data_IF_805622652336
#
_entry.id   IF_805622652336
#
_cell.length_a   1.000
_cell.length_b   1.000
_cell.length_c   1.000
_cell.angle_alpha   90.00
_cell.angle_beta   90.00
_cell.angle_gamma   90.00
#
_symmetry.space_group_name_H-M   'P 1'
#
loop_
_entity.id
_entity.type
_entity.pdbx_description
1 polymer ?
#
# COMPACT_ATOMS: atom_id res chain seq x y z
N UNK A 1 -16.76 -14.07 2.92
CA UNK A 1 -16.37 -13.07 3.68
C UNK A 1 -16.36 -12.08 2.59
N UNK A 2 -16.95 -10.56 2.78
CA UNK A 2 -17.42 -9.48 1.60
C UNK A 2 -15.53 -9.05 1.19
N UNK A 3 -15.27 -8.63 -0.35
CA UNK A 3 -14.67 -7.87 -1.44
C UNK A 3 -15.12 -6.92 -1.94
N UNK A 4 -13.99 -6.03 -2.38
CA UNK A 4 -12.93 -5.68 -2.22
C UNK A 4 -11.79 -5.59 -0.88
N UNK A 5 -10.68 -5.71 -0.57
CA UNK A 5 -9.92 -6.38 0.44
C UNK A 5 -8.70 -5.44 0.28
N UNK A 6 -8.19 -5.01 1.42
CA UNK A 6 -6.41 -4.42 0.88
C UNK A 6 -5.88 -5.00 1.98
N UNK A 7 -4.26 -5.58 1.64
CA UNK A 7 -3.95 -6.06 3.29
C UNK A 7 -2.79 -5.70 3.30
N UNK A 8 -1.97 -4.81 3.89
CA UNK A 8 -0.20 -4.63 4.10
C UNK A 8 0.50 -5.19 5.08
N UNK A 9 1.05 -5.95 4.54
CA UNK A 9 2.33 -6.23 5.03
C UNK A 9 3.85 -5.78 5.57
N UNK A 10 4.12 -5.96 6.76
CA UNK A 10 4.89 -5.02 7.29
C UNK A 10 5.84 -5.72 8.04
N UNK A 11 7.43 -5.15 8.04
CA UNK A 11 7.98 -5.66 8.91
C UNK A 11 8.29 -4.89 10.42
N UNK A 12 7.88 -5.93 11.61
CA UNK A 12 7.36 -5.36 12.40
C UNK A 12 8.61 -4.48 13.34
N UNK A 13 9.79 -5.17 13.12
CA UNK A 13 11.23 -4.27 13.37
C UNK A 13 11.21 -3.33 12.97
N UNK A 14 11.30 -3.31 11.77
CA UNK A 14 11.48 -1.47 11.15
C UNK A 14 11.12 -0.50 11.38
N UNK A 15 10.02 -0.89 12.98
CA UNK A 15 9.38 -0.02 13.08
C UNK A 15 7.71 1.03 12.24
N UNK A 16 7.61 0.56 11.11
CA UNK A 16 6.67 0.82 9.96
C UNK A 16 5.43 0.57 10.36
N UNK A 17 5.15 0.13 11.75
CA UNK A 17 3.29 0.00 12.45
C UNK A 17 2.80 1.15 11.87
N UNK A 18 3.35 2.77 12.35
CA UNK A 18 2.64 3.92 12.39
C UNK A 18 2.88 4.15 10.90
N UNK A 19 3.25 4.60 10.02
CA UNK A 19 3.09 4.26 8.56
C UNK A 19 2.02 3.57 7.71
N UNK A 20 2.27 2.32 8.35
CA UNK A 20 1.53 1.35 8.19
C UNK A 20 -0.01 1.47 8.16
N UNK A 21 -0.45 1.92 9.62
CA UNK A 21 -1.65 2.37 9.84
C UNK A 21 -2.19 3.16 9.77
N UNK A 22 -0.87 4.11 9.19
CA UNK A 22 -1.77 5.44 8.29
C UNK A 22 -2.26 5.39 6.99
N UNK A 23 -1.82 4.28 6.18
CA UNK A 23 -1.99 3.98 5.12
C UNK A 23 -3.46 3.38 5.19
N UNK A 24 -3.07 2.82 6.09
CA UNK A 24 -5.19 2.67 6.25
C UNK A 24 -5.98 2.87 6.52
N UNK A 25 -5.82 4.45 7.11
CA UNK A 25 -6.20 5.15 7.63
C UNK A 25 -6.56 6.43 6.52
N UNK A 26 -5.64 6.54 5.74
CA UNK A 26 -5.53 7.69 4.31
C UNK A 26 -6.66 6.29 3.50
N UNK A 27 -6.68 5.68 3.40
CA UNK A 27 -7.75 4.21 2.33
C UNK A 27 -9.36 4.54 2.82
N UNK A 28 -9.66 4.23 4.23
CA UNK A 28 -10.53 3.99 5.05
C UNK A 28 -11.05 4.98 4.88
N UNK A 29 -10.76 6.42 4.92
CA UNK A 29 -11.22 8.09 4.71
C UNK A 29 -11.73 7.98 3.70
N UNK A 30 -10.53 7.44 2.88
CA UNK A 30 -11.46 7.77 1.15
C UNK A 30 -12.27 6.46 0.52
N UNK A 31 -12.14 5.47 0.86
CA UNK A 31 -13.09 4.65 0.53
C UNK A 31 -14.20 4.22 1.26
N UNK A 32 -14.38 4.52 2.50
CA UNK A 32 -15.21 4.38 3.35
C UNK A 32 -15.72 2.28 2.81
N UNK A 33 -17.13 2.62 3.15
CA UNK A 33 -18.05 1.08 2.56
C UNK A 33 -17.36 0.34 1.15
N UNK A 34 -16.58 1.16 0.46
CA UNK A 34 -16.36 0.59 -0.83
C UNK A 34 -15.23 -0.34 -0.63
N UNK A 35 -14.82 -0.43 0.86
CA UNK A 35 -13.54 -1.47 0.94
C UNK A 35 -14.20 -2.60 1.65
N UNK A 36 -13.99 -4.30 1.81
CA UNK A 36 -14.85 -4.27 2.38
C UNK A 36 -14.06 -4.86 3.96
N UNK A 37 -12.58 -5.12 3.94
CA UNK A 37 -11.81 -5.28 4.86
C UNK A 37 -10.05 -4.83 4.44
N UNK A 38 -9.65 -4.16 5.44
CA UNK A 38 -8.31 -3.57 5.62
C UNK A 38 -7.53 -4.17 6.52
N UNK A 39 -6.27 -4.99 6.40
CA UNK A 39 -5.64 -5.77 7.31
C UNK A 39 -4.69 -5.44 7.38
N UNK A 40 -4.17 -5.28 8.55
CA UNK A 40 -2.15 -5.02 8.98
C UNK A 40 -1.65 -6.33 9.27
N UNK A 41 -0.93 -7.12 8.94
CA UNK A 41 -0.32 -8.14 8.64
C UNK A 41 1.13 -8.02 9.16
N UNK A 42 1.99 -8.18 10.19
CA UNK A 42 3.05 -8.58 10.52
C UNK A 42 3.75 -9.39 9.47
N UNK A 43 4.74 -8.92 8.86
CA UNK A 43 5.64 -9.41 7.95
C UNK A 43 7.06 -10.00 8.22
N UNK A 44 7.89 -10.43 6.87
CA UNK A 44 9.00 -10.39 6.90
C UNK A 44 10.18 -9.23 7.28
N UNK A 45 11.35 -9.76 7.63
CA UNK A 45 12.34 -8.47 8.06
C UNK A 45 12.35 -7.56 6.61
N UNK A 46 12.30 -6.44 6.72
CA UNK A 46 12.14 -5.40 5.53
C UNK A 46 11.53 -5.60 4.90
N UNK A 47 10.04 -6.53 4.34
CA UNK A 47 8.88 -6.27 3.87
C UNK A 47 8.33 -5.10 4.21
N UNK A 48 7.62 -4.70 3.25
CA UNK A 48 6.57 -4.01 3.04
C UNK A 48 5.75 -3.67 1.72
N UNK A 49 4.55 -4.42 1.83
CA UNK A 49 4.20 -5.12 0.49
C UNK A 49 2.46 -4.37 0.59
N UNK A 50 1.75 -3.87 -0.24
CA UNK A 50 0.24 -3.57 -0.16
C UNK A 50 -0.65 -4.83 -1.68
N UNK A 51 -1.38 -5.29 -0.61
CA UNK A 51 -2.28 -6.16 -1.75
C UNK A 51 -3.46 -5.95 -1.96
N UNK A 52 -3.91 -6.06 -2.39
CA UNK A 52 -5.53 -6.06 -2.98
C UNK A 52 -5.99 -6.78 -3.45
N UNK A 53 -7.51 -7.69 -3.00
CA UNK A 53 -8.03 -8.50 -3.52
C UNK A 53 -9.34 -8.15 -4.02
N UNK A 54 -9.88 -8.08 -4.69
CA UNK A 54 -11.14 -7.81 -5.84
C UNK A 54 -11.98 -8.82 -5.52
N UNK A 55 -12.39 -10.30 -5.90
CA UNK A 55 -13.38 -10.94 -5.81
C UNK A 55 -13.13 -12.16 -4.72
N UNK A 56 -11.91 -12.60 -4.94
CA UNK A 56 -11.27 -13.96 -4.09
C UNK A 56 -9.91 -13.67 -3.75
N UNK A 57 -9.36 -14.76 -2.53
CA UNK A 57 -7.98 -14.85 -2.61
C UNK A 57 -7.12 -14.91 -3.37
N UNK A 58 -6.94 -15.84 -4.51
CA UNK A 58 -6.32 -15.97 -5.43
C UNK A 58 -6.53 -15.03 -6.40
N UNK A 59 -6.62 -13.74 -6.88
CA UNK A 59 -6.30 -12.61 -7.34
C UNK A 59 -5.91 -11.52 -6.66
N UNK A 60 -4.39 -11.75 -6.22
CA UNK A 60 -4.21 -11.33 -5.93
C UNK A 60 -3.47 -10.12 -6.45
N UNK A 61 -3.44 -9.00 -6.23
CA UNK A 61 -2.93 -7.52 -6.94
C UNK A 61 -2.34 -6.73 -6.04
N UNK A 62 -0.83 -6.80 -6.57
CA UNK A 62 0.11 -5.69 -6.09
C UNK A 62 0.17 -4.46 -6.21
N UNK A 63 -0.31 -3.87 -5.02
CA UNK A 63 -0.83 -2.58 -5.34
C UNK A 63 0.51 -2.03 -5.15
N UNK A 64 1.67 -1.95 -4.38
CA UNK A 64 2.83 -1.73 -4.00
C UNK A 64 3.94 -2.92 -3.22
N UNK A 65 4.89 -2.79 -3.58
CA UNK A 65 6.13 -3.78 -2.97
C UNK A 65 7.22 -2.84 -2.91
N UNK A 66 7.87 -2.53 -1.71
CA UNK A 66 8.81 -1.55 -1.71
C UNK A 66 10.18 -2.20 -2.24
N UNK A 67 10.59 -3.80 -1.93
CA UNK A 67 11.65 -4.31 -3.20
C UNK A 67 11.63 -4.21 -4.35
N UNK A 68 10.79 -3.59 -4.96
CA UNK A 68 10.42 -3.65 -6.60
C UNK A 68 10.15 -2.25 -6.83
N UNK A 69 9.41 -1.39 -6.28
CA UNK A 69 8.89 -0.36 -6.20
C UNK A 69 9.72 0.72 -5.93
N UNK A 70 10.24 0.93 -4.74
CA UNK A 70 11.53 1.66 -3.98
C UNK A 70 10.87 2.18 -2.99
N UNK A 71 11.25 2.63 -2.21
CA UNK A 71 10.78 2.77 -0.63
C UNK A 71 9.25 2.78 -0.44
N UNK A 72 8.57 4.10 -0.17
CA UNK A 72 7.19 3.95 0.32
C UNK A 72 6.27 4.84 -0.73
N UNK A 73 4.49 4.47 -0.76
CA UNK A 73 4.06 5.30 -2.29
C UNK A 73 3.55 6.04 -1.34
N UNK A 74 3.41 7.54 -2.90
CA UNK A 74 2.83 8.68 -2.14
C UNK A 74 1.31 8.00 -1.96
N UNK A 75 0.64 9.07 -0.72
CA UNK A 75 -0.86 8.32 -0.58
C UNK A 75 -2.12 8.41 -1.68
N UNK A 76 -1.90 9.91 -2.51
CA UNK A 76 -2.59 10.22 -3.79
C UNK A 76 -2.12 9.28 -4.88
N UNK A 77 -0.72 8.51 -4.77
CA UNK A 77 -0.65 7.78 -5.92
C UNK A 77 -1.48 6.24 -5.13
N UNK A 78 -1.32 5.90 -4.21
CA UNK A 78 -2.02 4.78 -3.48
C UNK A 78 -2.92 4.70 -3.52
N UNK A 79 -4.04 5.58 -3.19
CA UNK A 79 -5.30 5.29 -3.63
C UNK A 79 -5.72 5.47 -4.74
N UNK A 80 -5.10 6.13 -6.02
CA UNK A 80 -5.45 6.23 -7.59
C UNK A 80 -5.21 4.35 -8.25
N UNK A 81 -3.91 3.81 -7.78
CA UNK A 81 -3.99 2.63 -7.82
C UNK A 81 -4.96 1.48 -6.67
N UNK A 82 -5.38 2.08 -6.01
CA UNK A 82 -6.39 0.83 -5.43
C UNK A 82 -7.97 1.46 -5.78
N UNK A 83 -8.37 2.40 -6.09
CA UNK A 83 -9.81 2.86 -7.15
C UNK A 83 -9.36 2.13 -8.35
N UNK A 84 -8.22 2.23 -8.60
CA UNK A 84 -8.20 1.21 -10.83
C UNK A 84 -8.10 0.37 -10.78
N UNK A 85 -7.65 -0.86 -9.59
CA UNK A 85 -7.42 -1.77 -9.14
C UNK A 85 -8.76 -2.71 -8.68
N UNK A 86 -8.85 -2.37 -8.03
CA UNK A 86 -9.76 -3.01 -7.51
C UNK A 86 -11.56 -2.68 -7.28
N UNK A 87 -12.00 -1.64 -8.02
CA UNK A 87 -12.82 -0.41 -7.83
C UNK A 87 -13.71 -0.11 -9.37
N UNK A 88 -14.16 -0.77 -10.09
CA UNK A 88 -14.26 -0.59 -11.47
C UNK A 88 -15.13 0.59 -11.91
N UNK A 89 -16.13 1.32 -10.29
CA UNK A 89 -17.18 2.17 -10.81
C UNK A 89 -17.26 3.27 -10.28
N UNK A 90 -16.16 3.41 -9.09
CA UNK A 90 -16.51 4.43 -8.08
C UNK A 90 -15.97 5.61 -8.64
N UNK A 91 -17.13 6.84 -8.40
CA UNK A 91 -16.67 8.29 -8.46
C UNK A 91 -15.83 8.75 -7.06
N UNK A 92 -14.58 8.36 -6.80
CA UNK A 92 -13.93 8.74 -6.76
C UNK A 92 -13.60 10.52 -6.89
N UNK A 93 -13.82 11.73 -5.88
CA UNK A 93 -13.68 12.69 -6.65
C UNK A 93 -12.45 13.33 -6.99
N UNK A 94 -12.56 14.58 -7.74
CA UNK A 94 -11.84 14.90 -9.35
C UNK A 94 -10.86 14.94 -9.10
N UNK A 95 -10.03 15.57 -7.78
CA UNK A 95 -8.62 15.62 -7.52
C UNK A 95 -7.77 14.09 -7.43
N UNK A 96 -8.69 12.83 -7.44
CA UNK A 96 -8.15 11.64 -7.67
C UNK A 96 -8.27 11.14 -9.38
N UNK A 97 -8.65 11.66 -10.29
CA UNK A 97 -8.62 11.53 -11.71
C UNK A 97 -7.71 11.67 -12.42
N UNK A 98 -6.51 12.71 -11.95
CA UNK A 98 -5.35 13.12 -12.71
C UNK A 98 -4.53 12.43 -11.87
N UNK A 99 -3.41 11.41 -13.34
CA UNK A 99 -2.78 10.26 -12.66
C UNK A 99 -1.40 10.86 -12.23
N UNK A 100 -1.56 10.42 -11.02
CA UNK A 100 -0.11 11.18 -10.25
C UNK A 100 1.03 9.92 -10.55
N UNK A 101 2.34 10.38 -10.86
CA UNK A 101 3.20 9.91 -10.37
C UNK A 101 3.53 9.55 -9.12
N UNK A 102 4.31 8.33 -8.67
CA UNK A 102 4.66 8.09 -7.36
C UNK A 102 5.83 8.57 -7.43
N UNK A 103 5.85 9.83 -6.59
CA UNK A 103 6.85 10.57 -5.76
C UNK A 103 7.03 10.01 -4.77
N UNK A 104 8.37 9.01 -5.29
CA UNK A 104 8.91 8.42 -3.71
C UNK A 104 9.16 8.91 -2.35
N UNK A 105 8.37 8.56 -1.96
CA UNK A 105 8.86 9.20 -0.23
C UNK A 105 10.23 8.74 0.52
N UNK A 106 11.09 9.58 -0.58
CA UNK A 106 12.54 8.92 0.80
C UNK A 106 12.06 9.47 2.40
N UNK A 107 12.09 8.49 3.43
CA UNK A 107 12.67 8.92 4.70
C UNK A 107 13.93 8.44 4.31
N UNK A 108 15.35 9.35 4.57
CA UNK A 108 16.35 9.15 4.48
C UNK A 108 17.28 8.51 3.35
N UNK A 109 18.50 8.85 3.21
CA UNK A 109 19.63 8.55 2.59
C UNK A 109 19.35 6.61 1.75
N UNK A 110 18.53 6.17 1.29
CA UNK A 110 18.60 5.38 0.63
C UNK A 110 19.76 5.45 -0.84
N UNK A 111 21.15 4.89 -0.40
CA UNK A 111 21.54 5.31 -2.03
C UNK A 111 21.17 3.65 -2.81
N UNK A 112 20.70 3.72 -3.92
CA UNK A 112 20.69 2.40 -5.02
C UNK A 112 21.40 1.11 -4.36
N UNK A 113 20.54 0.32 -3.39
CA UNK A 113 20.95 -0.94 -3.27
C UNK A 113 19.84 -1.99 -3.21
N UNK A 114 20.01 -2.60 -4.51
CA UNK A 114 18.83 -3.45 -4.91
C UNK A 114 19.60 -4.59 -4.16
N UNK A 115 19.05 -5.28 -2.76
CA UNK A 115 18.70 -6.32 -2.60
C UNK A 115 19.50 -6.94 -1.48
N UNK A 116 20.14 -6.09 -0.29
CA UNK A 116 20.48 -6.11 1.02
C UNK A 116 19.99 -5.67 1.63
N UNK A 117 19.16 -5.97 3.23
CA UNK A 117 19.09 -5.78 4.07
C UNK A 117 18.15 -3.91 4.24
N UNK A 118 16.73 -4.23 5.34
CA UNK A 118 16.46 -3.30 5.85
C UNK A 118 17.68 -2.45 6.52
N UNK A 119 17.32 -1.04 6.44
CA UNK A 119 18.75 -0.31 7.20
C UNK A 119 18.12 -0.08 8.88
N UNK A 120 16.58 0.13 8.82
CA UNK A 120 15.72 0.04 9.74
C UNK A 120 15.48 -1.13 11.00
N UNK A 121 15.97 -2.35 10.30
CA UNK A 121 15.88 -3.43 10.94
C UNK A 121 16.35 -3.74 12.22
N UNK A 122 16.84 -2.74 12.74
CA UNK A 122 18.00 -3.05 14.41
C UNK A 122 16.70 -3.91 15.55
#
# INVERSE_FOLDING_TARGET
MPYPKVSIRFCTRCKWNLRSAWYVQELMQTFQDSLAELSLIPGETGEFRIMGYKMDMQDEIVLWDRKTDGGFPDSKFLKQRVKSRLLDDISVGAHLEREAKSTILLTGEEGENSGKECADCV
#
